data_IF_878825265690
#
_entry.id   IF_878825265690
#
_cell.length_a   1.000
_cell.length_b   1.000
_cell.length_c   1.000
_cell.angle_alpha   90.00
_cell.angle_beta   90.00
_cell.angle_gamma   90.00
#
_symmetry.space_group_name_H-M   'P 1'
#
loop_
_entity.id
_entity.type
_entity.pdbx_description
1 polymer ?
#
# COMPACT_ATOMS: atom_id res chain seq x y z
N UNK A 1 -52.56 -30.42 21.21
CA UNK A 1 -51.27 -29.26 22.03
C UNK A 1 -50.53 -29.69 21.42
N UNK A 2 -49.96 -29.08 20.55
CA UNK A 2 -48.84 -28.84 19.69
C UNK A 2 -47.85 -27.81 20.52
N UNK A 3 -46.56 -28.39 20.64
CA UNK A 3 -45.61 -27.35 21.24
C UNK A 3 -44.40 -26.48 19.80
N UNK A 4 -45.31 -25.85 19.96
CA UNK A 4 -43.83 -24.68 18.92
C UNK A 4 -42.53 -24.52 19.78
N UNK A 5 -41.49 -25.46 19.80
CA UNK A 5 -40.15 -25.20 20.05
C UNK A 5 -39.63 -24.27 19.00
N UNK A 6 -40.05 -23.10 19.28
CA UNK A 6 -39.09 -21.75 18.23
C UNK A 6 -37.70 -21.30 18.92
N UNK A 7 -36.63 -21.68 18.52
CA UNK A 7 -35.17 -21.99 18.61
C UNK A 7 -34.85 -20.82 19.67
N UNK A 8 -34.54 -21.16 21.01
CA UNK A 8 -33.25 -19.99 21.43
C UNK A 8 -31.88 -19.77 21.31
N UNK A 9 -31.99 -19.08 19.88
CA UNK A 9 -30.86 -18.87 19.49
C UNK A 9 -29.60 -17.30 19.20
N UNK A 10 -31.36 -16.42 19.49
CA UNK A 10 -30.79 -15.24 20.28
C UNK A 10 -31.54 -15.06 21.34
N UNK A 11 -31.22 -15.51 23.05
CA UNK A 11 -31.56 -15.43 23.93
C UNK A 11 -33.12 -14.82 24.52
N UNK A 12 -33.64 -14.63 25.16
CA UNK A 12 -35.33 -14.25 25.51
C UNK A 12 -34.96 -12.71 25.71
N UNK A 13 -36.54 -12.85 25.23
CA UNK A 13 -36.75 -11.17 25.27
C UNK A 13 -36.23 -10.19 26.37
N UNK A 14 -35.46 -10.73 27.47
CA UNK A 14 -35.29 -9.67 28.13
C UNK A 14 -33.66 -9.51 28.34
N UNK A 15 -33.12 -10.65 27.46
CA UNK A 15 -31.80 -10.77 27.22
C UNK A 15 -31.04 -9.91 26.29
N UNK A 16 -32.37 -9.96 24.91
CA UNK A 16 -32.56 -9.15 23.64
C UNK A 16 -32.65 -7.67 24.75
N UNK A 17 -33.89 -6.84 25.52
CA UNK A 17 -33.93 -6.24 26.13
C UNK A 17 -32.84 -5.42 26.46
N UNK A 18 -32.02 -6.00 26.86
CA UNK A 18 -30.73 -5.89 27.86
C UNK A 18 -29.50 -5.33 27.21
N UNK A 19 -29.01 -6.12 26.29
CA UNK A 19 -28.27 -6.30 24.98
C UNK A 19 -29.00 -4.63 24.23
N UNK A 20 -29.83 -4.63 23.48
CA UNK A 20 -30.28 -2.91 22.97
C UNK A 20 -29.66 -1.74 23.91
N UNK A 21 -30.42 -1.72 25.57
CA UNK A 21 -30.28 -1.03 26.31
C UNK A 21 -28.32 -0.57 26.72
N UNK A 22 -27.31 -1.72 26.57
CA UNK A 22 -26.41 -1.65 26.34
C UNK A 22 -26.08 -1.05 25.32
N UNK A 23 -26.43 -1.23 24.05
CA UNK A 23 -26.24 -0.29 22.35
C UNK A 23 -26.45 0.76 22.49
N UNK A 24 -27.41 1.49 23.54
CA UNK A 24 -28.36 2.35 23.50
C UNK A 24 -27.34 3.90 23.34
N UNK A 25 -25.89 3.92 24.06
CA UNK A 25 -25.19 4.75 24.26
C UNK A 25 -23.97 4.28 23.55
N UNK A 26 -23.65 3.14 22.77
CA UNK A 26 -22.24 2.88 22.06
C UNK A 26 -22.36 3.68 20.81
N UNK A 27 -21.60 4.93 20.94
CA UNK A 27 -21.39 5.56 19.82
C UNK A 27 -20.25 5.41 18.98
N UNK A 28 -21.31 4.24 17.95
CA UNK A 28 -20.08 3.47 17.03
C UNK A 28 -19.65 4.79 16.33
N UNK A 29 -20.00 5.79 15.67
CA UNK A 29 -19.19 7.04 14.93
C UNK A 29 -17.59 7.56 15.41
N UNK A 30 -17.98 7.50 17.36
CA UNK A 30 -17.18 7.45 17.81
C UNK A 30 -15.59 6.59 17.93
N UNK A 31 -16.52 5.16 18.02
CA UNK A 31 -15.35 3.86 18.29
C UNK A 31 -14.52 3.63 16.87
N UNK A 32 -15.47 4.13 15.77
CA UNK A 32 -14.56 4.31 14.32
C UNK A 32 -13.54 5.54 14.12
N UNK A 33 -13.76 6.51 14.88
CA UNK A 33 -12.88 7.23 14.79
C UNK A 33 -11.54 6.88 15.52
N UNK A 34 -12.14 6.23 16.96
CA UNK A 34 -10.74 5.73 17.59
C UNK A 34 -10.11 4.42 17.21
N UNK A 35 -10.75 3.79 16.43
CA UNK A 35 -9.94 2.76 15.66
C UNK A 35 -9.28 2.96 14.76
N UNK A 36 -10.27 4.34 13.70
CA UNK A 36 -9.38 4.84 12.40
C UNK A 36 -7.96 5.60 13.54
N UNK A 37 -8.49 6.20 14.05
CA UNK A 37 -6.80 6.44 15.02
C UNK A 37 -5.77 5.84 15.16
N UNK A 38 -6.14 4.51 15.45
CA UNK A 38 -5.49 3.52 16.29
C UNK A 38 -4.86 2.66 15.35
N UNK A 39 -5.46 2.77 14.03
CA UNK A 39 -4.80 2.31 12.20
C UNK A 39 -4.71 2.69 11.82
N UNK A 40 -4.39 4.66 11.64
CA UNK A 40 -3.70 5.56 11.15
C UNK A 40 -2.37 5.14 11.87
N UNK A 41 -1.50 5.36 10.72
CA UNK A 41 0.24 5.57 11.53
C UNK A 41 0.17 6.52 12.51
N UNK A 42 0.46 6.60 13.58
CA UNK A 42 0.71 7.80 14.54
C UNK A 42 1.00 9.06 14.22
N UNK A 43 2.16 9.23 13.13
CA UNK A 43 2.28 10.24 12.00
C UNK A 43 1.02 10.83 11.45
N UNK A 44 0.68 10.13 11.18
CA UNK A 44 -0.54 10.78 9.89
C UNK A 44 -1.78 11.64 10.56
N UNK A 45 -1.56 11.37 12.13
CA UNK A 45 -2.54 12.07 12.48
C UNK A 45 -2.09 13.44 13.23
N UNK A 46 -0.51 13.46 13.42
CA UNK A 46 0.50 14.58 13.21
C UNK A 46 0.38 15.81 11.99
N UNK A 47 0.05 14.83 10.65
CA UNK A 47 -0.24 15.80 9.28
C UNK A 47 -1.43 16.66 9.86
N UNK A 48 -2.14 15.61 10.00
CA UNK A 48 -3.46 16.63 10.44
C UNK A 48 -3.93 17.85 10.77
N UNK A 49 -2.80 17.97 12.01
CA UNK A 49 -2.88 19.12 13.33
C UNK A 49 -1.72 19.74 12.87
N UNK A 50 -0.45 20.12 11.68
CA UNK A 50 0.03 20.70 11.26
C UNK A 50 -0.58 22.43 10.68
N UNK A 51 -0.34 23.50 11.09
CA UNK A 51 -0.68 24.45 10.62
C UNK A 51 -0.08 24.82 9.36
N UNK A 52 -0.89 25.78 8.42
CA UNK A 52 -0.13 26.06 7.48
C UNK A 52 0.89 26.97 7.46
N UNK A 53 2.09 26.64 6.95
CA UNK A 53 3.35 26.75 7.03
C UNK A 53 3.26 28.56 6.48
N UNK A 54 3.57 29.88 6.97
CA UNK A 54 3.50 30.90 6.14
C UNK A 54 4.64 30.68 4.66
N UNK A 55 3.92 31.19 4.09
CA UNK A 55 4.35 31.26 2.36
C UNK A 55 5.82 32.42 2.86
N UNK A 56 6.80 32.51 2.77
CA UNK A 56 7.92 33.51 2.87
C UNK A 56 8.56 34.01 1.62
N UNK A 57 7.08 34.80 1.07
CA UNK A 57 7.49 35.70 -0.14
C UNK A 57 9.17 36.75 0.40
N UNK A 58 10.10 35.88 -1.03
CA UNK A 58 11.24 37.04 -0.95
C UNK A 58 11.63 36.72 -2.74
N UNK A 59 11.29 38.09 -3.10
CA UNK A 59 11.56 38.44 -4.83
C UNK A 59 13.08 38.82 -4.47
N UNK A 60 13.45 38.91 -5.81
CA UNK A 60 15.08 38.79 -5.75
C UNK A 60 15.51 40.27 -6.33
N UNK A 61 16.75 40.38 -6.04
CA UNK A 61 17.54 41.38 -6.13
C UNK A 61 19.60 40.86 -5.54
N UNK A 62 20.19 41.78 -6.22
CA UNK A 62 20.99 41.72 -7.29
C UNK A 62 21.95 41.34 -7.02
N UNK A 63 22.71 40.67 -8.70
CA UNK A 63 23.68 40.79 -9.12
C UNK A 63 25.04 41.70 -8.38
N UNK A 64 26.09 40.59 -8.10
CA UNK A 64 27.64 41.63 -7.58
C UNK A 64 28.59 40.65 -8.49
N UNK A 65 28.93 41.62 -9.67
CA UNK A 65 30.09 41.31 -10.70
C UNK A 65 31.14 41.00 -10.00
N UNK A 66 32.67 40.55 -9.98
CA UNK A 66 34.17 40.29 -10.41
C UNK A 66 34.54 39.62 -11.37
N UNK A 67 35.38 40.79 -11.86
CA UNK A 67 36.20 40.69 -13.32
C UNK A 67 37.56 40.37 -11.85
N UNK A 68 38.53 39.91 -12.68
CA UNK A 68 39.22 40.18 -13.41
C UNK A 68 40.92 38.95 -13.44
N UNK A 69 41.53 38.48 -14.37
CA UNK A 69 42.36 39.00 -15.21
C UNK A 69 42.61 37.92 -15.80
N UNK A 70 43.18 38.26 -17.68
CA UNK A 70 44.20 37.16 -17.92
C UNK A 70 45.56 37.60 -17.51
N UNK A 71 46.59 36.58 -18.06
CA UNK A 71 47.08 37.34 -19.60
C UNK A 71 47.67 36.10 -20.61
N UNK A 72 47.12 36.27 -22.14
CA UNK A 72 47.65 35.99 -22.94
C UNK A 72 48.49 35.28 -23.74
N UNK A 73 48.24 34.43 -25.12
CA UNK A 73 49.29 34.41 -26.43
C UNK A 73 49.28 33.09 -26.47
N UNK A 74 48.67 32.37 -27.56
CA UNK A 74 49.36 32.21 -29.20
C UNK A 74 48.31 31.21 -29.59
N UNK A 75 48.61 31.80 -30.91
CA UNK A 75 47.60 30.77 -31.97
C UNK A 75 48.46 29.47 -32.38
N UNK A 76 47.29 28.39 -32.48
CA UNK A 76 48.18 27.71 -33.67
C UNK A 76 46.97 26.70 -34.13
N UNK A 77 46.42 26.53 -35.21
CA UNK A 77 45.73 25.55 -36.25
C UNK A 77 46.33 24.27 -36.13
N UNK A 78 45.62 23.25 -36.79
CA UNK A 78 45.65 22.05 -37.47
C UNK A 78 45.77 20.45 -36.65
N UNK A 79 45.10 19.77 -37.55
CA UNK A 79 44.92 17.98 -37.47
C UNK A 79 44.31 17.43 -35.98
N UNK A 80 43.02 16.98 -36.29
CA UNK A 80 42.75 15.70 -36.77
C UNK A 80 43.39 14.54 -36.43
N UNK A 81 43.00 13.87 -35.34
CA UNK A 81 43.28 12.54 -34.83
C UNK A 81 41.83 11.64 -34.81
N UNK A 82 41.29 10.90 -35.34
CA UNK A 82 40.61 10.60 -35.55
C UNK A 82 40.76 9.00 -33.83
N UNK A 83 39.52 9.33 -32.99
CA UNK A 83 39.46 8.81 -32.07
C UNK A 83 37.92 8.11 -31.59
N UNK A 84 38.03 6.91 -32.39
CA UNK A 84 37.09 5.95 -32.52
C UNK A 84 36.30 6.19 -31.30
N UNK A 85 35.27 6.82 -31.12
CA UNK A 85 33.89 6.83 -30.26
C UNK A 85 33.56 5.61 -30.29
N UNK A 86 33.64 4.76 -29.00
CA UNK A 86 33.28 3.82 -28.79
C UNK A 86 31.62 4.53 -27.82
N UNK A 87 30.71 3.18 -28.58
CA UNK A 87 29.15 3.79 -28.04
C UNK A 87 29.12 3.84 -26.42
N UNK A 88 29.55 4.51 -25.69
CA UNK A 88 28.92 4.78 -24.44
C UNK A 88 27.75 3.91 -24.29
N UNK A 89 27.23 3.12 -23.88
CA UNK A 89 26.18 2.40 -23.91
C UNK A 89 25.78 2.99 -22.48
N UNK A 90 24.99 3.48 -22.19
CA UNK A 90 24.33 4.60 -20.96
C UNK A 90 24.22 3.61 -19.98
N UNK A 91 25.16 3.72 -18.86
CA UNK A 91 24.81 2.37 -17.39
C UNK A 91 23.82 2.99 -17.59
N UNK A 92 23.43 1.73 -17.04
CA UNK A 92 21.69 1.91 -16.48
C UNK A 92 21.61 2.25 -15.11
N UNK A 93 21.70 3.63 -14.89
CA UNK A 93 21.65 4.31 -13.56
C UNK A 93 20.42 3.60 -12.65
N UNK A 94 21.10 2.13 -11.71
CA UNK A 94 20.89 1.88 -11.14
C UNK A 94 19.37 3.16 -10.12
N UNK A 95 18.67 2.83 -9.80
CA UNK A 95 17.74 3.73 -8.46
C UNK A 95 17.23 3.17 -7.47
N UNK A 96 17.37 3.52 -6.22
CA UNK A 96 16.90 2.82 -5.11
C UNK A 96 16.46 4.19 -4.45
N UNK A 97 14.97 4.26 -4.21
CA UNK A 97 14.24 5.37 -3.14
C UNK A 97 14.53 5.06 -1.53
N UNK A 98 15.07 4.26 -1.29
CA UNK A 98 15.61 3.35 0.00
C UNK A 98 17.22 3.81 0.56
N UNK A 99 17.73 4.45 -0.43
CA UNK A 99 19.13 4.17 -0.03
C UNK A 99 19.30 5.45 1.26
N UNK A 100 20.03 4.29 1.99
CA UNK A 100 20.38 4.67 3.58
C UNK A 100 19.01 4.29 4.50
N UNK A 101 18.09 3.74 4.05
CA UNK A 101 16.75 3.31 5.11
C UNK A 101 17.92 1.86 5.52
N UNK A 102 18.15 1.71 6.66
CA UNK A 102 18.62 0.12 7.49
C UNK A 102 17.52 -1.14 7.26
N UNK A 103 16.44 -0.52 6.92
CA UNK A 103 15.35 -1.62 6.77
C UNK A 103 15.11 -1.71 5.30
N UNK A 104 15.25 -1.26 4.34
CA UNK A 104 15.54 -2.00 2.94
C UNK A 104 16.80 -2.33 2.32
N UNK A 105 16.79 -3.19 1.29
CA UNK A 105 17.38 -3.17 0.37
C UNK A 105 18.35 -2.35 0.15
N UNK A 106 20.24 -2.01 0.15
CA UNK A 106 20.72 -1.05 -0.64
C UNK A 106 21.10 -1.71 -1.68
N UNK A 107 22.07 -0.61 -2.33
CA UNK A 107 22.72 -1.19 -4.00
C UNK A 107 24.08 -1.54 -3.81
N UNK A 108 24.60 -1.14 -2.51
CA UNK A 108 26.24 -1.86 -2.78
C UNK A 108 25.94 -3.13 -1.73
N UNK A 109 25.15 -3.80 -1.40
CA UNK A 109 24.30 -5.13 -1.01
C UNK A 109 24.30 -6.15 -2.07
N UNK A 110 24.83 -7.19 -1.90
CA UNK A 110 24.33 -8.48 -2.79
C UNK A 110 22.85 -8.92 -1.86
N UNK A 111 21.99 -9.97 -3.09
CA UNK A 111 20.61 -10.15 -2.46
C UNK A 111 20.55 -10.53 -1.26
N UNK A 112 21.66 -11.81 -1.57
CA UNK A 112 22.01 -12.96 0.03
C UNK A 112 22.23 -11.97 1.34
N UNK A 113 23.32 -10.72 0.87
CA UNK A 113 23.70 -10.37 2.26
C UNK A 113 22.57 -9.56 2.79
N UNK A 114 21.52 -8.81 1.67
CA UNK A 114 20.19 -8.38 2.47
C UNK A 114 19.32 -9.37 3.14
N UNK A 115 19.45 -10.76 2.41
CA UNK A 115 18.51 -11.64 2.87
C UNK A 115 18.52 -12.71 4.58
N UNK A 116 20.42 -12.26 4.41
CA UNK A 116 20.59 -12.92 5.52
C UNK A 116 20.85 -11.76 6.88
N UNK A 117 21.01 -10.25 6.40
CA UNK A 117 20.81 -9.31 7.23
C UNK A 117 18.94 -8.94 7.70
N UNK A 118 18.57 -9.02 7.24
CA UNK A 118 16.94 -9.34 7.19
C UNK A 118 16.09 -10.56 6.80
N UNK A 119 16.16 -11.53 8.08
CA UNK A 119 15.19 -12.80 7.50
C UNK A 119 13.80 -12.13 8.24
N UNK A 120 12.99 -12.11 7.62
CA UNK A 120 11.37 -12.13 8.40
C UNK A 120 11.33 -12.60 9.27
N UNK A 121 11.27 -13.85 9.68
CA UNK A 121 10.63 -14.55 10.94
C UNK A 121 11.74 -14.45 11.80
N UNK A 122 13.11 -13.75 11.84
CA UNK A 122 13.49 -13.39 13.41
C UNK A 122 13.73 -12.28 13.33
N UNK A 123 13.78 -11.36 12.61
CA UNK A 123 13.87 -9.55 12.54
C UNK A 123 12.83 -8.83 13.55
N UNK A 124 12.60 -8.65 14.52
CA UNK A 124 12.01 -8.18 15.09
C UNK A 124 11.24 -7.07 14.75
N UNK A 125 10.06 -6.52 14.56
CA UNK A 125 9.14 -5.44 14.27
C UNK A 125 9.62 -4.33 15.58
N UNK A 126 9.93 -3.24 15.07
CA UNK A 126 10.26 -2.14 16.04
C UNK A 126 9.49 -1.08 15.64
N UNK A 127 9.36 0.23 16.28
CA UNK A 127 8.85 1.56 15.99
C UNK A 127 10.03 1.69 14.46
N UNK A 128 11.10 1.76 14.62
CA UNK A 128 11.87 1.96 13.76
C UNK A 128 12.49 1.03 12.84
N UNK A 129 11.56 -0.14 12.67
CA UNK A 129 11.66 -1.10 11.85
C UNK A 129 10.16 -1.96 11.96
N UNK A 130 9.22 -1.40 11.56
CA UNK A 130 8.22 -1.46 10.86
C UNK A 130 7.74 -2.34 9.90
N UNK A 131 9.03 -2.36 8.61
CA UNK A 131 8.71 -3.40 7.55
C UNK A 131 10.26 -3.53 7.02
N UNK A 132 10.01 -4.52 6.30
CA UNK A 132 11.39 -4.90 5.61
C UNK A 132 11.38 -4.23 4.02
N UNK A 133 12.00 -3.85 3.16
CA UNK A 133 11.60 -3.41 1.89
C UNK A 133 12.75 -3.77 1.09
N UNK A 134 12.32 -3.85 -0.39
CA UNK A 134 13.04 -4.05 -1.44
C UNK A 134 12.57 -3.36 -2.79
N UNK A 135 13.45 -2.52 -2.68
CA UNK A 135 13.08 -1.71 -4.76
C UNK A 135 13.50 -2.42 -5.38
N UNK A 136 12.83 -2.51 -6.69
CA UNK A 136 13.77 -2.52 -7.95
C UNK A 136 14.45 -1.82 -8.73
N UNK A 137 15.78 -2.27 -8.87
CA UNK A 137 16.46 -1.08 -9.13
C UNK A 137 16.85 -0.29 -10.89
N UNK A 138 16.29 -1.45 -11.61
CA UNK A 138 16.26 -1.34 -12.78
C UNK A 138 15.64 -0.90 -13.84
N UNK A 139 14.61 0.01 -12.99
CA UNK A 139 13.11 0.91 -13.66
C UNK A 139 13.40 1.78 -14.10
N UNK A 140 14.83 2.81 -13.76
CA UNK A 140 14.80 4.35 -14.56
C UNK A 140 14.68 4.19 -16.18
N UNK A 141 14.41 2.77 -16.51
CA UNK A 141 14.71 2.77 -18.00
C UNK A 141 13.47 2.98 -18.75
N UNK A 142 12.20 2.97 -18.55
CA UNK A 142 10.97 3.02 -18.92
C UNK A 142 10.96 4.11 -20.24
N UNK A 143 10.88 4.01 -21.41
CA UNK A 143 10.50 5.08 -22.01
C UNK A 143 8.79 6.38 -22.05
N UNK A 144 9.47 6.93 -21.86
CA UNK A 144 7.74 8.19 -21.97
C UNK A 144 6.71 7.19 -22.47
N UNK A 145 6.02 7.48 -21.35
CA UNK A 145 4.07 7.04 -21.79
C UNK A 145 3.74 7.87 -22.81
N UNK A 146 2.56 7.37 -23.31
CA UNK A 146 1.83 8.33 -24.70
C UNK A 146 1.19 9.69 -24.41
N UNK A 147 1.52 9.81 -22.47
CA UNK A 147 1.17 10.55 -21.74
C UNK A 147 2.41 11.82 -21.64
N UNK A 148 2.71 12.71 -22.73
CA UNK A 148 3.59 13.23 -22.50
C UNK A 148 4.33 13.99 -21.88
N UNK A 149 5.79 13.65 -21.83
CA UNK A 149 6.90 13.75 -20.89
C UNK A 149 6.55 14.37 -19.07
N UNK A 150 6.22 13.53 -18.60
CA UNK A 150 5.53 13.70 -17.27
C UNK A 150 7.36 12.75 -16.16
N UNK A 151 7.82 13.04 -15.66
CA UNK A 151 8.61 12.53 -14.72
C UNK A 151 7.29 11.71 -13.77
N UNK A 152 7.60 10.43 -14.06
CA UNK A 152 7.18 9.37 -13.39
C UNK A 152 7.65 8.73 -11.99
N UNK A 153 9.15 9.17 -12.11
CA UNK A 153 10.55 8.99 -11.00
C UNK A 153 9.49 8.53 -9.59
N UNK A 154 9.80 7.38 -8.84
CA UNK A 154 9.34 7.20 -7.64
C UNK A 154 10.30 7.92 -6.55
N UNK A 155 9.90 8.82 -5.64
CA UNK A 155 10.55 9.27 -4.74
C UNK A 155 9.98 8.81 -3.21
N UNK A 156 10.67 8.87 -1.80
CA UNK A 156 10.29 8.80 -0.55
C UNK A 156 9.58 9.80 -0.17
N UNK A 157 8.22 10.41 0.60
CA UNK A 157 7.73 11.13 1.01
C UNK A 157 7.54 10.84 2.65
N UNK A 158 7.91 11.92 3.00
CA UNK A 158 7.18 12.15 4.74
C UNK A 158 6.26 11.60 5.21
N UNK A 159 5.51 10.54 6.03
CA UNK A 159 4.54 9.99 6.61
C UNK A 159 4.14 8.53 5.42
N UNK A 160 4.84 8.32 4.17
CA UNK A 160 4.61 7.48 3.78
C UNK A 160 5.75 6.14 3.81
N UNK A 161 6.35 6.39 5.17
CA UNK A 161 7.43 5.33 5.26
C UNK A 161 7.14 3.84 5.46
N UNK A 162 5.52 3.29 5.50
CA UNK A 162 5.01 2.52 5.47
C UNK A 162 4.62 1.27 4.43
N UNK A 163 4.66 2.12 3.20
CA UNK A 163 4.55 2.08 1.96
C UNK A 163 5.49 1.93 1.04
N UNK A 164 5.30 1.61 -0.20
CA UNK A 164 6.40 1.81 -1.41
C UNK A 164 6.62 3.34 -1.63
N UNK A 165 7.28 3.83 -2.86
CA UNK A 165 7.80 5.04 -2.85
C UNK A 165 6.64 5.45 -4.07
N UNK A 166 6.97 6.75 -3.81
CA UNK A 166 5.64 7.99 -4.81
C UNK A 166 5.84 8.30 -6.26
N UNK A 167 4.97 8.00 -6.97
CA UNK A 167 4.91 9.02 -7.87
C UNK A 167 5.19 10.45 -7.71
N UNK A 168 6.69 11.24 -8.61
CA UNK A 168 6.73 12.29 -8.09
C UNK A 168 5.40 13.17 -8.39
N UNK A 169 5.31 14.26 -7.84
CA UNK A 169 4.21 15.35 -7.56
C UNK A 169 2.66 14.35 -7.22
N UNK A 170 2.68 13.81 -6.63
CA UNK A 170 1.33 12.51 -5.93
C UNK A 170 0.78 13.84 -5.11
N UNK A 171 -0.24 14.23 -4.78
CA UNK A 171 -1.44 14.83 -3.84
C UNK A 171 -1.67 13.59 -3.33
N UNK A 172 -0.86 13.64 -2.03
CA UNK A 172 -2.02 12.39 -1.15
C UNK A 172 -2.57 13.81 -0.17
N UNK A 173 -2.82 14.52 0.73
CA UNK A 173 -3.28 15.38 1.31
C UNK A 173 -4.55 15.65 0.50
N UNK A 174 -4.97 16.08 -0.50
CA UNK A 174 -5.95 16.32 -1.80
C UNK A 174 -6.53 14.88 -1.78
N UNK A 175 -6.19 13.99 -1.90
CA UNK A 175 -6.72 12.65 -2.17
C UNK A 175 -7.09 12.02 -0.60
N UNK A 176 -6.48 12.37 0.51
CA UNK A 176 -7.37 11.83 1.98
C UNK A 176 -8.53 12.70 2.03
N UNK A 177 -8.39 14.15 1.55
CA UNK A 177 -9.35 15.09 2.44
C UNK A 177 -10.71 14.85 1.07
N UNK A 178 -10.47 14.94 -0.52
CA UNK A 178 -11.52 14.59 -1.26
C UNK A 178 -12.18 13.13 -0.84
N UNK A 179 -11.33 12.04 -0.66
CA UNK A 179 -11.77 11.05 -0.48
C UNK A 179 -12.60 10.30 0.38
N UNK A 180 -12.24 11.04 1.40
CA UNK A 180 -13.03 11.16 2.82
C UNK A 180 -14.41 11.46 2.48
N UNK A 181 -14.40 13.05 2.09
CA UNK A 181 -15.36 13.43 2.32
C UNK A 181 -16.49 13.03 0.72
N UNK A 182 -15.82 11.97 -0.20
CA UNK A 182 -17.03 11.05 -0.88
C UNK A 182 -17.43 9.61 -0.07
N UNK A 183 -16.86 9.49 0.84
CA UNK A 183 -17.17 8.32 2.16
C UNK A 183 -18.41 8.44 2.74
N UNK A 184 -17.98 10.29 3.46
CA UNK A 184 -19.16 10.86 3.90
C UNK A 184 -20.53 10.71 3.10
N UNK A 185 -20.46 11.35 1.89
CA UNK A 185 -21.61 11.48 1.56
C UNK A 185 -22.42 9.92 1.16
N UNK A 186 -21.28 9.02 0.92
CA UNK A 186 -22.04 7.54 0.52
C UNK A 186 -22.63 6.99 2.05
N UNK A 187 -22.13 7.87 3.16
CA UNK A 187 -22.82 7.29 4.84
C UNK A 187 -24.28 8.39 4.91
N UNK A 188 -24.05 9.22 4.35
CA UNK A 188 -25.05 10.15 4.85
C UNK A 188 -26.46 9.56 4.22
N UNK A 189 -26.04 8.98 2.47
CA UNK A 189 -27.12 8.25 1.80
C UNK A 189 -27.18 7.31 2.48
N UNK A 190 -26.51 6.14 2.66
CA UNK A 190 -26.65 5.23 3.00
C UNK A 190 -27.64 5.03 4.82
N UNK A 191 -27.06 5.84 5.18
CA UNK A 191 -28.43 6.00 6.43
C UNK A 191 -29.62 6.23 6.32
N UNK A 192 -29.53 7.74 5.37
CA UNK A 192 -31.13 7.92 4.61
C UNK A 192 -31.52 7.20 4.19
N UNK A 193 -31.01 6.21 3.39
CA UNK A 193 -31.99 4.92 2.47
C UNK A 193 -32.49 4.24 3.66
N UNK A 194 -31.07 3.61 4.86
CA UNK A 194 -31.91 2.66 5.62
C UNK A 194 -32.82 3.21 6.66
N UNK A 195 -32.91 4.50 7.15
CA UNK A 195 -34.35 5.23 8.08
C UNK A 195 -35.44 5.58 7.22
N UNK A 196 -35.29 5.16 5.66
CA UNK A 196 -36.53 5.77 4.49
C UNK A 196 -37.90 4.72 4.98
N UNK A 197 -38.30 3.96 5.48
CA UNK A 197 -39.52 2.51 5.41
C UNK A 197 -39.56 1.82 4.34
N UNK A 198 -38.58 2.10 3.40
CA UNK A 198 -38.73 1.32 1.76
C UNK A 198 -38.44 -0.11 2.13
N UNK A 199 -38.34 -0.86 1.38
CA UNK A 199 -38.69 -2.35 0.94
C UNK A 199 -37.24 -3.03 1.17
N UNK A 200 -36.70 -3.31 1.90
CA UNK A 200 -35.45 -4.11 2.65
C UNK A 200 -34.42 -4.49 1.08
N UNK A 201 -35.22 -4.96 0.51
CA UNK A 201 -34.33 -5.37 -0.95
C UNK A 201 -34.01 -4.06 -1.73
N UNK A 202 -34.74 -3.13 -1.91
CA UNK A 202 -34.91 -1.77 -2.56
C UNK A 202 -33.08 -1.32 -1.39
N UNK A 203 -33.75 -0.91 -0.45
CA UNK A 203 -32.73 -0.44 0.24
C UNK A 203 -31.39 -1.02 0.37
N UNK A 204 -31.18 -2.14 0.44
CA UNK A 204 -29.70 -3.16 0.20
C UNK A 204 -29.45 -2.64 -1.45
N UNK A 205 -30.22 -3.05 -2.16
CA UNK A 205 -29.52 -2.35 -3.73
C UNK A 205 -29.05 -0.83 -4.04
N UNK A 206 -29.72 0.09 -3.34
CA UNK A 206 -28.98 1.33 -3.18
C UNK A 206 -28.20 1.67 -2.15
N UNK A 207 -27.89 1.24 -1.55
CA UNK A 207 -26.44 1.15 -0.23
C UNK A 207 -25.57 0.39 -0.86
N UNK A 208 -25.45 -0.74 -2.16
CA UNK A 208 -24.40 -1.71 -2.57
C UNK A 208 -24.22 -0.02 -3.48
N UNK A 209 -25.17 0.04 -4.41
CA UNK A 209 -25.13 1.06 -5.15
C UNK A 209 -24.12 2.57 -4.95
N UNK A 210 -24.40 2.78 -4.01
CA UNK A 210 -24.03 4.11 -2.78
C UNK A 210 -22.15 3.92 -3.06
N UNK A 211 -22.06 1.87 -1.95
CA UNK A 211 -20.73 1.97 -2.14
C UNK A 211 -19.90 2.03 -3.21
N UNK A 212 -20.91 0.98 -4.08
CA UNK A 212 -19.73 1.03 -5.67
C UNK A 212 -19.41 2.51 -6.37
N UNK A 213 -20.56 3.53 -6.19
CA UNK A 213 -20.31 4.68 -6.23
C UNK A 213 -18.96 5.35 -5.80
N UNK A 214 -18.94 5.35 -4.77
CA UNK A 214 -18.53 5.64 -4.20
C UNK A 214 -16.88 5.26 -4.36
N UNK A 215 -16.74 3.74 -4.34
CA UNK A 215 -15.15 2.97 -4.64
C UNK A 215 -14.68 3.95 -5.80
N UNK A 216 -15.55 3.91 -7.10
CA UNK A 216 -15.43 4.23 -8.28
C UNK A 216 -14.75 5.77 -8.25
N UNK A 217 -15.22 6.81 -7.34
CA UNK A 217 -14.79 7.94 -7.53
C UNK A 217 -14.07 8.31 -6.46
N UNK A 218 -13.75 7.52 -5.64
CA UNK A 218 -12.74 7.69 -4.83
C UNK A 218 -10.76 6.66 -5.92
N UNK A 219 -11.58 6.07 -6.55
CA UNK A 219 -10.37 5.29 -7.56
C UNK A 219 -10.23 6.30 -8.74
N UNK A 220 -10.63 7.01 -9.24
CA UNK A 220 -10.76 8.46 -10.18
C UNK A 220 -9.73 9.40 -9.67
N UNK A 221 -10.40 9.85 -8.61
CA UNK A 221 -9.64 10.95 -7.46
C UNK A 221 -8.22 10.37 -7.49
N UNK A 222 -7.63 9.42 -6.88
CA UNK A 222 -6.77 8.31 -6.59
C UNK A 222 -5.62 8.60 -7.92
N UNK A 223 -6.21 8.27 -9.13
CA UNK A 223 -5.90 8.79 -10.62
C UNK A 223 -5.26 9.74 -10.87
N UNK A 224 -6.09 10.75 -10.67
CA UNK A 224 -5.90 12.15 -11.03
C UNK A 224 -5.07 12.86 -10.30
N UNK A 225 -5.09 12.44 -8.66
CA UNK A 225 -3.72 13.22 -7.74
C UNK A 225 -2.56 12.26 -8.15
N UNK A 226 -2.35 11.71 -8.73
CA UNK A 226 -1.54 10.61 -9.03
C UNK A 226 -1.15 9.41 -7.66
N UNK A 227 -1.83 9.00 -7.11
CA UNK A 227 -2.04 8.45 -5.92
C UNK A 227 -2.07 6.53 -6.69
N UNK A 228 -1.53 6.06 -7.87
CA UNK A 228 -1.42 5.29 -8.76
C UNK A 228 -1.07 4.20 -8.03
N UNK A 229 -0.26 3.29 -7.55
CA UNK A 229 0.17 2.30 -7.47
C UNK A 229 -0.43 1.32 -7.22
N UNK A 230 0.03 -0.01 -7.12
CA UNK A 230 -0.50 -1.26 -6.97
C UNK A 230 -0.18 -2.23 -6.10
N UNK A 231 -0.79 -3.23 -5.56
CA UNK A 231 -0.44 -4.30 -4.20
C UNK A 231 -0.79 -5.90 -4.72
N UNK A 232 -0.22 -6.45 -5.12
CA UNK A 232 -0.49 -7.90 -4.83
C UNK A 232 -0.67 -8.06 -3.27
N UNK A 233 -1.27 -8.87 -2.53
CA UNK A 233 -1.15 -9.17 -0.89
C UNK A 233 -1.15 -10.98 -1.32
N UNK A 234 0.00 -11.12 -0.73
CA UNK A 234 0.19 -12.86 0.46
C UNK A 234 0.50 -12.92 1.14
N UNK A 235 -0.06 -14.13 2.13
CA UNK A 235 -0.05 -14.30 3.41
C UNK A 235 0.61 -15.62 3.39
N UNK A 236 2.41 -15.91 3.48
CA UNK A 236 2.90 -17.05 3.71
C UNK A 236 2.69 -17.20 4.97
N UNK A 237 3.04 -18.57 5.70
CA UNK A 237 2.81 -19.32 7.04
C UNK A 237 3.89 -18.87 7.55
N UNK A 238 4.25 -18.52 9.01
CA UNK A 238 5.83 -18.21 9.92
C UNK A 238 6.87 -18.90 9.16
N UNK A 239 6.51 -20.18 8.75
CA UNK A 239 7.53 -21.49 8.40
C UNK A 239 8.20 -20.99 7.21
N UNK A 240 7.33 -20.64 6.14
CA UNK A 240 7.34 -20.27 4.89
C UNK A 240 7.77 -19.43 4.73
N UNK A 241 7.64 -18.07 5.56
CA UNK A 241 7.76 -16.68 5.03
C UNK A 241 9.54 -16.74 4.74
N UNK A 242 10.12 -16.54 5.12
CA UNK A 242 11.53 -16.57 4.62
C UNK A 242 12.16 -16.87 3.29
N UNK A 243 11.40 -18.23 3.32
CA UNK A 243 11.96 -18.63 1.69
C UNK A 243 10.79 -18.02 0.93
N UNK A 244 9.52 -17.60 0.63
CA UNK A 244 8.52 -17.16 0.38
C UNK A 244 9.42 -15.40 -0.13
N UNK A 245 9.64 -14.68 1.01
CA UNK A 245 10.47 -13.49 0.54
C UNK A 245 11.42 -13.46 0.37
N UNK A 246 12.21 -14.78 0.02
CA UNK A 246 13.58 -14.78 -0.99
C UNK A 246 13.04 -15.02 -2.10
N UNK A 247 12.42 -15.45 -3.01
CA UNK A 247 11.46 -15.72 -4.14
C UNK A 247 11.44 -14.13 -4.19
N UNK A 248 10.56 -13.74 -3.45
CA UNK A 248 9.78 -12.39 -3.76
C UNK A 248 10.85 -11.21 -3.98
N UNK A 249 11.79 -11.26 -3.21
CA UNK A 249 13.14 -10.38 -3.16
C UNK A 249 13.63 -10.50 -4.49
N UNK A 250 14.31 -11.44 -4.42
CA UNK A 250 15.31 -11.46 -6.10
C UNK A 250 14.23 -11.62 -7.45
N UNK A 251 13.12 -11.77 -7.36
CA UNK A 251 12.64 -11.67 -8.34
C UNK A 251 12.12 -10.22 -8.87
N UNK A 252 12.04 -9.33 -7.59
CA UNK A 252 11.79 -8.00 -7.75
C UNK A 252 13.16 -7.20 -8.00
N UNK A 253 13.93 -7.43 -7.43
CA UNK A 253 15.60 -7.30 -7.60
C UNK A 253 16.05 -7.29 -8.93
N UNK A 254 15.54 -8.77 -9.77
CA UNK A 254 15.77 -8.52 -11.06
C UNK A 254 14.40 -8.30 -12.15
N UNK A 255 13.52 -7.54 -11.82
CA UNK A 255 12.91 -6.86 -12.64
C UNK A 255 11.75 -7.63 -13.14
N UNK A 256 11.59 -8.51 -12.62
CA UNK A 256 10.60 -10.00 -13.07
C UNK A 256 8.97 -9.47 -12.20
N UNK A 257 9.42 -8.99 -11.05
CA UNK A 257 8.24 -8.53 -10.22
C UNK A 257 7.95 -7.26 -10.39
N UNK A 258 7.15 -6.08 -9.64
CA UNK A 258 6.62 -5.02 -9.89
C UNK A 258 8.03 -3.84 -9.74
N UNK A 259 7.57 -2.84 -8.91
CA UNK A 259 8.22 -1.82 -8.12
C UNK A 259 9.26 -1.85 -7.28
N UNK A 260 8.32 -2.96 -6.19
CA UNK A 260 8.90 -2.98 -5.13
C UNK A 260 8.16 -3.89 -4.19
N UNK A 261 8.59 -4.26 -3.15
CA UNK A 261 7.93 -5.08 -2.68
C UNK A 261 8.45 -5.08 -0.93
N UNK A 262 7.68 -5.48 0.08
CA UNK A 262 7.21 -5.03 1.32
C UNK A 262 7.41 -6.87 2.22
N UNK A 263 7.84 -6.90 3.71
CA UNK A 263 7.17 -7.99 4.32
C UNK A 263 7.29 -7.19 5.59
N UNK A 264 6.63 -7.60 6.10
CA UNK A 264 6.43 -7.93 7.65
C UNK A 264 7.62 -8.01 9.01
N UNK A 265 7.98 -7.54 9.92
CA UNK A 265 9.32 -8.19 10.29
C UNK A 265 8.44 -8.80 11.62
N UNK A 266 8.93 -9.50 12.13
CA UNK A 266 8.13 -10.65 13.74
C UNK A 266 7.68 -9.76 14.21
N UNK A 267 6.36 -10.18 14.77
CA UNK A 267 5.92 -8.71 15.65
C UNK A 267 6.21 -8.93 17.01
N UNK A 268 6.28 -7.73 17.90
CA UNK A 268 6.76 -8.20 19.45
C UNK A 268 6.06 -9.25 20.13
N UNK A 269 5.14 -9.44 19.85
CA UNK A 269 4.19 -10.17 20.67
C UNK A 269 4.06 -12.11 20.39
N UNK A 270 5.30 -11.77 19.90
CA UNK A 270 5.65 -13.30 19.46
C UNK A 270 6.66 -13.88 20.42
N UNK A 271 6.62 -13.91 22.13
CA UNK A 271 7.62 -14.45 22.57
C UNK A 271 7.95 -16.14 21.91
N UNK A 272 9.32 -16.14 22.26
CA UNK A 272 9.68 -17.58 22.14
C UNK A 272 9.16 -18.42 22.91
N UNK A 273 9.17 -18.61 24.24
CA UNK A 273 8.09 -19.60 24.96
C UNK A 273 6.27 -20.13 25.31
N UNK A 274 6.03 -20.77 24.00
CA UNK A 274 4.65 -21.52 24.40
C UNK A 274 4.98 -23.37 24.36
N UNK A 275 6.26 -23.04 25.50
CA UNK A 275 6.29 -24.72 25.79
C UNK A 275 5.34 -24.60 27.30
N UNK A 276 4.20 -24.42 27.40
CA UNK A 276 3.15 -25.42 27.66
C UNK A 276 1.86 -24.51 27.98
N UNK A 277 0.93 -24.81 27.34
CA UNK A 277 -0.57 -24.60 27.70
C UNK A 277 -1.35 -25.77 27.33
N UNK A 278 -0.96 -26.99 28.10
CA UNK A 278 -2.11 -28.09 28.02
C UNK A 278 -3.02 -28.01 28.20
N UNK A 279 -3.85 -26.82 27.56
CA UNK A 279 -5.59 -26.93 28.37
C UNK A 279 -6.32 -27.31 27.00
N UNK A 280 -6.68 -28.50 27.27
CA UNK A 280 -7.56 -28.97 26.10
C UNK A 280 -8.85 -28.20 25.58
N UNK A 281 -9.01 -27.51 24.88
CA UNK A 281 -10.10 -26.83 24.02
C UNK A 281 -9.55 -26.30 22.72
N UNK A 282 -10.42 -27.24 21.52
CA UNK A 282 -9.29 -27.55 20.10
C UNK A 282 -9.41 -26.03 19.73
N UNK A 283 -8.63 -25.15 19.44
CA UNK A 283 -8.68 -23.59 18.89
C UNK A 283 -6.98 -23.80 18.53
N UNK A 284 -6.61 -24.34 17.04
CA UNK A 284 -5.32 -24.07 17.18
C UNK A 284 -4.29 -22.99 16.09
N UNK A 285 -5.32 -21.91 16.84
CA UNK A 285 -4.79 -20.52 16.20
C UNK A 285 -3.49 -19.25 16.67
N UNK A 286 -3.13 -20.17 17.26
CA UNK A 286 -2.43 -19.04 18.68
C UNK A 286 -0.94 -18.85 18.04
N UNK A 287 -0.02 -20.00 17.04
CA UNK A 287 1.12 -19.79 16.56
C UNK A 287 1.94 -20.08 15.52
N UNK A 288 0.41 -19.26 14.39
CA UNK A 288 0.76 -19.76 12.69
C UNK A 288 0.10 -18.60 11.87
N UNK A 289 0.29 -17.93 12.34
CA UNK A 289 -0.26 -16.18 11.93
C UNK A 289 0.27 -15.75 10.85
N UNK A 290 0.11 -15.75 9.95
CA UNK A 290 0.50 -15.66 8.42
C UNK A 290 1.26 -14.10 8.49
N UNK A 291 2.20 -13.98 7.61
CA UNK A 291 2.78 -13.15 7.25
C UNK A 291 2.00 -12.30 6.14
N UNK A 292 2.03 -10.92 5.97
CA UNK A 292 1.91 -9.99 5.05
C UNK A 292 3.33 -9.87 4.60
N UNK A 293 3.25 -10.49 2.43
CA UNK A 293 4.18 -9.73 1.77
C UNK A 293 3.07 -8.83 0.69
N UNK A 294 3.27 -7.69 0.81
CA UNK A 294 3.27 -7.24 -0.53
C UNK A 294 4.15 -7.05 -1.73
N UNK A 295 3.65 -7.07 -3.04
CA UNK A 295 4.37 -6.73 -4.18
C UNK A 295 3.83 -5.69 -5.05
N UNK A 296 4.17 -4.83 -5.13
CA UNK A 296 3.74 -3.30 -5.72
C UNK A 296 3.61 -3.32 -7.03
N UNK A 297 2.65 -2.81 -7.70
CA UNK A 297 2.93 -2.24 -9.43
C UNK A 297 3.00 -0.58 -9.38
N UNK A 298 3.04 -0.40 -10.73
CA UNK A 298 3.22 1.13 -10.38
C UNK A 298 1.75 1.86 -10.76
N UNK A 299 1.01 1.27 -11.12
CA UNK A 299 -0.02 2.04 -11.64
C UNK A 299 -1.71 1.21 -12.04
N UNK A 300 -2.27 0.93 -10.65
CA UNK A 300 -3.82 0.02 -10.33
C UNK A 300 -4.52 0.52 -11.93
N UNK A 301 -4.52 0.77 -12.67
CA UNK A 301 -5.07 0.81 -14.25
C UNK A 301 -4.46 0.29 -14.99
N UNK A 302 -3.37 0.37 -15.14
CA UNK A 302 -2.31 -0.79 -16.31
C UNK A 302 -2.45 -1.83 -15.87
N UNK A 303 -3.18 -2.21 -16.39
CA UNK A 303 -3.78 -3.85 -16.33
C UNK A 303 -2.84 -4.87 -17.08
N UNK A 304 -2.01 -4.25 -18.14
CA UNK A 304 -1.05 -5.18 -18.64
C UNK A 304 0.24 -5.44 -17.23
N UNK A 305 0.38 -4.24 -16.65
CA UNK A 305 1.48 -4.70 -15.61
C UNK A 305 1.34 -5.46 -14.59
N UNK A 306 -0.06 -5.03 -14.40
CA UNK A 306 -0.72 -5.77 -13.33
C UNK A 306 -0.87 -7.58 -13.45
N UNK A 307 -1.34 -7.86 -14.61
CA UNK A 307 -1.21 -8.96 -15.06
C UNK A 307 -0.24 -9.45 -15.47
N UNK A 308 1.07 -8.91 -15.86
CA UNK A 308 2.85 -9.12 -15.97
C UNK A 308 2.92 -9.83 -14.32
N UNK A 309 2.84 -8.87 -13.51
CA UNK A 309 3.00 -9.28 -12.34
C UNK A 309 2.35 -10.85 -11.76
N UNK A 310 0.60 -10.81 -11.91
CA UNK A 310 0.31 -11.54 -11.33
C UNK A 310 0.72 -13.17 -12.43
N UNK A 311 0.91 -13.33 -13.21
CA UNK A 311 1.37 -14.15 -13.97
C UNK A 311 2.55 -14.66 -13.53
N UNK A 312 3.53 -14.08 -13.28
CA UNK A 312 5.33 -14.11 -12.65
C UNK A 312 4.29 -14.39 -11.29
N UNK A 313 4.09 -14.36 -10.15
CA UNK A 313 3.42 -14.85 -9.36
C UNK A 313 3.49 -16.35 -9.22
N UNK A 314 2.43 -16.36 -10.03
CA UNK A 314 1.79 -17.70 -10.35
C UNK A 314 3.49 -18.62 -10.78
N UNK A 315 3.90 -18.30 -11.93
CA UNK A 315 5.02 -18.88 -12.06
C UNK A 315 5.95 -19.34 -11.18
N UNK A 316 6.43 -18.57 -10.20
CA UNK A 316 7.07 -18.72 -9.41
C UNK A 316 6.53 -19.65 -8.09
N UNK A 317 5.46 -19.95 -8.00
CA UNK A 317 4.95 -20.95 -7.56
C UNK A 317 4.17 -20.08 -6.19
N UNK A 318 3.95 -18.87 -5.70
CA UNK A 318 3.59 -17.79 -4.88
C UNK A 318 1.97 -17.96 -4.78
N UNK A 319 0.89 -18.25 -5.57
CA UNK A 319 -0.04 -18.34 -5.43
C UNK A 319 -0.39 -19.44 -4.07
N UNK A 320 -1.26 -19.02 -3.19
CA UNK A 320 -1.76 -20.09 -2.52
C UNK A 320 -2.98 -20.92 -2.81
N UNK A 321 -3.62 -22.12 -2.07
CA UNK A 321 -4.98 -22.30 -2.84
C UNK A 321 -6.04 -21.54 -2.67
N UNK A 322 -5.64 -20.38 -1.69
CA UNK A 322 -7.10 -19.38 -1.75
C UNK A 322 -6.71 -18.21 -2.66
N UNK A 323 -6.37 -18.11 -3.67
CA UNK A 323 -5.74 -17.17 -4.52
C UNK A 323 -5.44 -15.99 -4.14
N UNK A 324 -4.98 -15.25 -4.82
CA UNK A 324 -4.28 -13.74 -4.45
C UNK A 324 -5.46 -12.50 -4.67
N UNK A 325 -4.90 -11.61 -3.72
CA UNK A 325 -6.09 -10.52 -3.54
C UNK A 325 -4.96 -9.48 -4.36
N UNK A 326 -5.68 -8.17 -5.03
CA UNK A 326 -4.78 -6.79 -5.29
C UNK A 326 -5.48 -6.10 -5.19
N UNK A 327 -4.76 -4.95 -4.55
CA UNK A 327 -5.41 -3.56 -3.83
C UNK A 327 -4.45 -2.21 -4.72
N UNK A 328 -5.45 -1.60 -4.68
CA UNK A 328 -4.82 -0.42 -5.37
C UNK A 328 -3.86 0.21 -4.85
N UNK A 329 -2.69 0.53 -4.80
CA UNK A 329 -1.21 1.12 -3.86
C UNK A 329 -1.58 2.59 -4.36
N UNK A 330 -1.22 3.43 -3.32
CA UNK A 330 0.40 3.46 -2.81
C UNK A 330 0.38 3.54 -1.42
N UNK A 331 0.20 2.71 -0.83
CA UNK A 331 -0.94 3.84 0.76
C UNK A 331 -1.95 3.47 -0.06
N UNK A 332 -2.65 2.39 0.58
CA UNK A 332 -4.23 2.03 -0.33
C UNK A 332 -4.68 3.29 -0.52
N UNK A 333 -5.64 4.05 -1.34
CA UNK A 333 -6.97 4.53 -1.80
C UNK A 333 -7.71 4.31 -0.82
N UNK A 334 -7.86 3.24 -0.33
CA UNK A 334 -8.88 2.27 0.69
C UNK A 334 -7.78 2.62 1.88
N UNK A 335 -6.98 1.70 1.93
CA UNK A 335 -6.13 2.01 3.44
C UNK A 335 -5.58 3.70 4.18
N UNK A 336 -5.85 4.35 3.41
CA UNK A 336 -5.99 6.09 4.14
C UNK A 336 -7.25 6.53 4.32
N UNK A 337 -8.17 5.80 3.76
CA UNK A 337 -9.33 6.09 4.20
C UNK A 337 -10.22 4.72 4.99
N UNK A 338 -9.61 4.23 5.57
CA UNK A 338 -9.83 2.95 6.43
C UNK A 338 -10.73 1.89 6.06
N UNK A 339 -10.56 1.29 4.47
CA UNK A 339 -12.00 0.68 3.97
C UNK A 339 -11.05 -0.47 4.05
N UNK A 340 -11.64 -1.28 4.92
CA UNK A 340 -10.98 -2.76 5.03
C UNK A 340 -12.30 -3.13 4.57
N UNK A 341 -11.94 -4.93 5.11
CA UNK A 341 -12.83 -5.98 5.31
C UNK A 341 -14.02 -5.76 6.11
N UNK A 342 -15.17 -5.85 5.84
CA UNK A 342 -16.69 -4.97 6.56
C UNK A 342 -17.00 -3.96 6.53
N UNK A 343 -16.15 -2.86 6.22
CA UNK A 343 -16.26 -1.28 6.10
C UNK A 343 -17.79 -1.14 5.97
N UNK A 344 -18.46 0.28 6.49
CA UNK A 344 -19.85 0.65 6.58
C UNK A 344 -20.56 0.71 4.70
N UNK A 345 -19.89 1.02 4.32
CA UNK A 345 -20.12 1.16 3.04
C UNK A 345 -20.33 -0.02 2.19
N UNK A 346 -19.92 -1.16 2.66
CA UNK A 346 -19.93 -2.37 1.78
C UNK A 346 -18.55 -2.56 0.32
N UNK A 347 -17.94 -1.44 0.52
CA UNK A 347 -17.07 -1.31 -0.39
C UNK A 347 -15.81 -2.64 -0.25
N UNK A 348 -16.16 -3.92 -1.41
CA UNK A 348 -14.64 -4.40 -1.46
C UNK A 348 -13.12 -3.92 -1.05
N UNK A 349 -12.47 -4.72 -0.51
CA UNK A 349 -11.15 -3.59 0.26
C UNK A 349 -10.13 -4.10 -1.46
N UNK A 350 -10.56 -4.99 -2.12
CA UNK A 350 -9.33 -5.76 -3.32
C UNK A 350 -10.21 -5.08 -4.61
N UNK A 351 -9.79 -4.44 -5.43
CA UNK A 351 -10.26 -4.34 -6.77
C UNK A 351 -10.12 -5.44 -8.02
N UNK A 352 -8.93 -6.00 -8.02
CA UNK A 352 -8.77 -7.74 -8.72
C UNK A 352 -8.29 -8.21 -7.58
N UNK A 353 -8.82 -9.84 -8.10
CA UNK A 353 -8.46 -11.22 -7.63
C UNK A 353 -7.69 -11.76 -8.82
N UNK A 354 -7.00 -12.66 -8.45
CA UNK A 354 -6.11 -13.24 -9.65
C UNK A 354 -6.66 -14.14 -10.83
N UNK A 355 -8.46 -14.85 -10.34
CA UNK A 355 -8.52 -15.70 -10.68
C UNK A 355 -9.72 -14.51 -12.53
N UNK A 356 -9.79 -13.20 -11.83
CA UNK A 356 -10.53 -11.93 -12.76
C UNK A 356 -9.01 -11.84 -13.89
N UNK A 357 -8.12 -11.60 -13.69
CA UNK A 357 -6.87 -11.10 -13.97
C UNK A 357 -6.13 -12.13 -14.92
N UNK A 358 -6.15 -13.10 -14.25
CA UNK A 358 -5.62 -14.08 -15.19
C UNK A 358 -6.54 -14.94 -16.01
N UNK A 359 -8.06 -14.92 -16.20
CA UNK A 359 -8.63 -15.25 -16.87
C UNK A 359 -9.25 -16.55 -16.95
N UNK A 360 -8.71 -17.03 -15.96
CA UNK A 360 -9.37 -18.37 -15.26
C UNK A 360 -11.21 -18.64 -14.58
N UNK A 361 -11.58 -18.81 -15.85
CA UNK A 361 -13.13 -19.19 -14.77
C UNK A 361 -13.45 -20.22 -13.73
N UNK A 362 -13.87 -19.47 -12.63
CA UNK A 362 -13.90 -20.55 -11.58
C UNK A 362 -14.99 -21.68 -12.32
#
# INVERSE_FOLDING_TARGET
>A
MDSDTDSDFYGDDETIADLKARVKHYDVAARWALNAQAQMPMRLQALRQSPPTPAEDTAPGPATVLTSTEPDAASNSGNSMDTTAAAVTPATRMHNPYAGVSYARQLDETIEAFLARLPPASTPATAALPWIYIYNPLRSGRKPSQDGDRDRSQVVVRGTEDEAPVEQGADLRTFCEGGMERLHLATRFIEQCRGSGMARAFVARECRKAGADAAREVLDLAYALRVRCGKWMLFPSVKDVNKTWEVVARATANNELGIAAKVAPRPEDEDEDDHNSDDGDGKEDGADKARLICVYTVDFRDMEDVRRVARKLEQLGLVPRRGLFYKPGWADAYTYLGIASGNPWGIKPSIYDLASVLGKNS
#
